data_IF_933213693836
#
_entry.id   IF_933213693836
#
_cell.length_a   1.000
_cell.length_b   1.000
_cell.length_c   1.000
_cell.angle_alpha   90.00
_cell.angle_beta   90.00
_cell.angle_gamma   90.00
#
_symmetry.space_group_name_H-M   'P 1'
#
loop_
_entity.id
_entity.type
_entity.pdbx_description
1 polymer ?
#
# COMPACT_ATOMS: atom_id res chain seq x y z
N UNK A 1 -19.53 21.63 20.40
CA UNK A 1 -20.43 21.62 19.13
C UNK A 1 -21.31 20.10 18.99
N UNK A 2 -22.80 20.37 18.65
CA UNK A 2 -23.91 19.07 19.32
C UNK A 2 -23.51 18.47 17.52
N UNK A 3 -23.05 17.43 17.22
CA UNK A 3 -22.62 16.75 16.33
C UNK A 3 -24.09 16.31 15.63
N UNK A 4 -25.26 16.34 16.14
CA UNK A 4 -26.34 16.61 15.58
C UNK A 4 -26.48 17.53 14.50
N UNK A 5 -25.91 19.07 14.78
CA UNK A 5 -26.23 20.30 13.75
C UNK A 5 -24.77 19.90 12.92
N UNK A 6 -24.43 19.51 13.18
CA UNK A 6 -23.06 19.25 11.72
C UNK A 6 -23.80 17.66 10.66
N UNK A 7 -24.64 16.74 11.27
CA UNK A 7 -25.41 15.96 10.48
C UNK A 7 -26.29 16.60 9.70
N UNK A 8 -27.37 17.84 10.26
CA UNK A 8 -28.65 18.78 9.19
C UNK A 8 -27.53 19.28 7.85
N UNK A 9 -28.63 18.19 6.83
CA UNK A 9 -28.07 18.83 5.37
C UNK A 9 -28.37 20.41 5.05
N UNK A 10 -27.77 21.06 4.95
CA UNK A 10 -28.44 22.30 4.47
C UNK A 10 -28.81 22.49 3.50
N UNK A 11 -30.53 22.40 3.66
CA UNK A 11 -31.06 23.00 2.45
C UNK A 11 -30.30 23.95 1.41
N UNK A 12 -30.49 23.54 -0.12
CA UNK A 12 -29.93 24.24 -0.89
C UNK A 12 -30.75 25.93 -1.09
N UNK A 13 -30.03 27.15 -0.59
CA UNK A 13 -30.57 27.74 -0.91
C UNK A 13 -31.32 28.88 -2.20
N UNK A 14 -30.97 28.11 -3.37
CA UNK A 14 -31.64 27.93 -4.70
C UNK A 14 -32.38 26.71 -4.75
N UNK A 15 -33.78 26.47 -4.35
CA UNK A 15 -34.24 25.08 -4.68
C UNK A 15 -35.00 25.18 -6.40
N UNK A 16 -34.51 25.65 -7.04
CA UNK A 16 -34.99 25.36 -8.85
C UNK A 16 -33.63 25.70 -9.12
N UNK A 17 -32.29 26.17 -8.76
CA UNK A 17 -31.11 25.79 -9.14
C UNK A 17 -30.77 24.26 -9.89
N UNK A 18 -30.16 24.32 -11.42
CA UNK A 18 -29.60 23.26 -11.77
C UNK A 18 -29.07 22.40 -10.67
N UNK A 19 -28.12 22.38 -9.86
CA UNK A 19 -27.74 21.65 -8.72
C UNK A 19 -28.80 21.11 -7.95
N UNK A 20 -29.91 21.91 -7.66
CA UNK A 20 -31.02 21.22 -6.73
C UNK A 20 -31.74 20.20 -7.36
N UNK A 21 -32.13 20.75 -8.78
CA UNK A 21 -33.04 19.66 -10.15
C UNK A 21 -32.02 18.64 -10.50
N UNK A 22 -30.78 18.54 -10.69
CA UNK A 22 -29.79 17.04 -10.73
C UNK A 22 -29.94 16.51 -9.61
N UNK A 23 -29.69 17.21 -7.96
CA UNK A 23 -30.10 16.47 -6.66
C UNK A 23 -31.98 15.97 -6.24
N UNK A 24 -32.27 16.18 -7.50
CA UNK A 24 -33.58 16.07 -7.24
C UNK A 24 -34.51 16.01 -5.96
N UNK A 25 -34.20 17.54 -5.85
CA UNK A 25 -34.26 18.49 -4.42
C UNK A 25 -36.02 18.27 -4.46
N UNK A 26 -36.84 17.80 -3.32
CA UNK A 26 -38.34 18.29 -3.52
C UNK A 26 -38.45 18.38 -2.35
N UNK A 27 -39.48 20.04 -1.95
CA UNK A 27 -39.86 20.79 -0.79
C UNK A 27 -41.10 20.44 -0.80
N UNK A 28 -41.05 20.54 0.66
CA UNK A 28 -42.13 20.07 1.89
C UNK A 28 -43.84 21.17 2.11
N UNK A 29 -43.41 22.37 1.54
CA UNK A 29 -44.83 22.77 1.47
C UNK A 29 -45.01 24.31 -0.03
N UNK A 30 -44.59 23.36 -0.91
CA UNK A 30 -44.84 24.22 -1.77
C UNK A 30 -44.20 25.67 -2.23
N UNK A 31 -43.57 26.20 -1.52
CA UNK A 31 -43.17 27.61 -0.95
C UNK A 31 -42.19 27.75 -2.46
N UNK A 32 -41.95 27.16 -3.77
CA UNK A 32 -41.56 28.13 -5.17
C UNK A 32 -40.42 27.07 -5.42
N UNK A 33 -40.35 25.66 -4.71
CA UNK A 33 -39.56 24.68 -5.40
C UNK A 33 -40.58 23.05 -5.84
N UNK A 34 -39.75 22.59 -6.20
CA UNK A 34 -40.31 20.60 -6.69
C UNK A 34 -41.34 20.30 -5.69
N UNK A 35 -42.15 19.93 -5.93
CA UNK A 35 -43.16 18.88 -5.73
C UNK A 35 -43.13 17.14 -5.82
N UNK A 36 -43.69 16.43 -5.20
CA UNK A 36 -44.01 15.28 -5.76
C UNK A 36 -45.24 14.82 -6.28
N UNK A 37 -45.07 14.59 -7.38
CA UNK A 37 -46.88 14.45 -8.32
C UNK A 37 -47.37 12.52 -8.28
N UNK A 38 -48.03 12.82 -8.29
CA UNK A 38 -49.26 11.41 -8.32
C UNK A 38 -49.68 11.64 -9.71
N UNK A 39 -49.66 10.46 -10.65
CA UNK A 39 -50.04 10.14 -11.92
C UNK A 39 -51.30 9.29 -11.62
N UNK A 40 -52.91 9.82 -11.79
CA UNK A 40 -53.80 9.10 -11.49
C UNK A 40 -53.94 7.91 -12.44
N UNK A 41 -53.33 8.45 -13.67
CA UNK A 41 -53.60 6.94 -14.81
C UNK A 41 -52.73 5.89 -14.48
N UNK A 42 -51.44 6.05 -14.37
CA UNK A 42 -50.50 4.63 -14.16
C UNK A 42 -50.17 4.64 -12.50
N UNK A 43 -50.64 5.15 -12.15
CA UNK A 43 -50.44 5.32 -10.18
C UNK A 43 -48.97 5.98 -9.65
N UNK A 44 -48.08 5.83 -10.54
CA UNK A 44 -46.65 6.50 -10.45
C UNK A 44 -46.60 7.71 -9.57
N UNK A 45 -45.62 7.72 -8.43
CA UNK A 45 -45.45 8.49 -7.91
C UNK A 45 -43.85 9.30 -8.20
N UNK A 46 -43.38 10.51 -8.68
CA UNK A 46 -42.24 11.07 -8.94
C UNK A 46 -42.31 12.88 -8.76
N UNK A 47 -40.30 13.12 -8.75
CA UNK A 47 -41.03 14.41 -8.52
C UNK A 47 -41.46 15.53 -9.65
N UNK A 48 -41.74 16.57 -9.72
CA UNK A 48 -42.66 17.29 -10.65
C UNK A 48 -41.10 17.56 -11.22
N UNK A 49 -40.37 17.61 -11.20
CA UNK A 49 -38.89 17.81 -11.92
C UNK A 49 -39.14 17.16 -13.56
N UNK A 50 -39.48 15.88 -13.46
CA UNK A 50 -39.50 14.77 -14.20
C UNK A 50 -40.80 15.06 -15.24
N UNK A 51 -41.37 15.74 -14.99
CA UNK A 51 -42.85 16.07 -15.98
C UNK A 51 -42.23 16.60 -17.50
N UNK A 52 -42.91 15.99 -18.52
CA UNK A 52 -43.12 16.56 -19.81
C UNK A 52 -44.05 17.80 -19.76
N UNK A 53 -43.71 18.93 -20.51
CA UNK A 53 -44.14 20.10 -21.04
C UNK A 53 -44.52 20.93 -19.98
N UNK A 54 -45.26 21.79 -19.51
CA UNK A 54 -45.47 22.55 -18.59
C UNK A 54 -44.88 23.99 -18.53
N UNK A 55 -44.19 24.04 -20.04
CA UNK A 55 -43.32 25.22 -19.89
C UNK A 55 -44.45 26.56 -20.38
N UNK A 56 -43.74 27.90 -19.99
CA UNK A 56 -44.62 28.84 -20.19
C UNK A 56 -44.52 28.86 -21.67
N UNK A 57 -45.72 29.35 -22.32
CA UNK A 57 -46.33 29.37 -23.82
C UNK A 57 -45.95 30.84 -23.86
N UNK A 58 -44.80 31.07 -24.92
CA UNK A 58 -44.28 32.36 -25.17
C UNK A 58 -45.30 33.45 -25.27
N UNK A 59 -45.41 35.00 -24.56
CA UNK A 59 -45.84 36.02 -25.26
C UNK A 59 -47.63 35.68 -24.58
N UNK A 60 -47.92 34.92 -24.28
CA UNK A 60 -49.38 34.48 -23.90
C UNK A 60 -50.04 34.53 -22.12
N UNK A 61 -49.14 34.36 -21.42
CA UNK A 61 -48.69 34.20 -19.82
C UNK A 61 -49.70 33.16 -19.61
N UNK A 62 -49.60 32.07 -20.56
CA UNK A 62 -50.12 30.82 -20.58
C UNK A 62 -49.57 29.38 -20.42
N UNK A 63 -49.46 28.52 -19.99
CA UNK A 63 -48.53 27.58 -20.02
C UNK A 63 -49.01 26.06 -20.45
N UNK A 64 -48.05 25.42 -21.23
CA UNK A 64 -48.59 24.27 -22.18
C UNK A 64 -48.82 23.29 -20.94
N UNK A 65 -49.52 21.84 -21.57
CA UNK A 65 -49.89 21.08 -20.84
C UNK A 65 -48.49 19.67 -20.18
N UNK A 66 -49.05 19.75 -18.59
CA UNK A 66 -47.90 19.06 -18.54
C UNK A 66 -48.40 17.37 -18.40
N UNK A 67 -47.58 16.58 -18.97
CA UNK A 67 -47.09 14.95 -18.90
C UNK A 67 -46.29 14.37 -18.78
N UNK A 68 -47.15 13.14 -17.82
CA UNK A 68 -46.54 12.07 -17.31
C UNK A 68 -45.27 11.56 -18.37
N UNK A 69 -44.24 11.38 -17.45
CA UNK A 69 -43.27 10.57 -18.14
C UNK A 69 -43.17 9.07 -18.72
N UNK A 70 -43.77 8.54 -17.59
CA UNK A 70 -44.35 6.84 -17.67
C UNK A 70 -45.48 6.72 -18.70
N UNK A 71 -46.38 7.38 -18.71
CA UNK A 71 -48.12 7.00 -19.39
C UNK A 71 -48.14 8.49 -20.40
N UNK A 72 -48.26 9.45 -20.53
CA UNK A 72 -48.08 10.31 -21.25
C UNK A 72 -49.43 10.98 -21.13
N UNK A 73 -50.08 10.77 -19.67
CA UNK A 73 -51.38 10.92 -19.43
C UNK A 73 -50.92 12.85 -18.92
N UNK A 74 -52.05 13.67 -19.28
CA UNK A 74 -52.49 15.17 -19.49
C UNK A 74 -52.68 15.51 -17.94
N UNK A 75 -51.96 16.52 -17.66
CA UNK A 75 -51.87 16.80 -16.45
C UNK A 75 -51.49 15.88 -14.45
N UNK A 76 -50.59 15.30 -14.34
CA UNK A 76 -50.26 14.72 -13.44
C UNK A 76 -50.53 15.64 -12.19
N UNK A 77 -51.07 15.15 -11.05
CA UNK A 77 -51.91 15.79 -10.14
C UNK A 77 -50.60 15.80 -8.80
N UNK A 78 -50.67 17.25 -7.95
CA UNK A 78 -49.65 16.57 -6.36
C UNK A 78 -50.11 15.45 -5.68
N UNK A 79 -49.56 14.99 -5.28
CA UNK A 79 -49.42 13.44 -4.46
C UNK A 79 -49.45 13.92 -2.64
N UNK A 80 -50.84 13.72 -2.30
CA UNK A 80 -51.06 14.06 -1.23
C UNK A 80 -50.59 13.56 -0.49
N UNK A 81 -50.77 12.38 -0.67
CA UNK A 81 -49.98 10.79 0.20
C UNK A 81 -49.20 11.25 0.79
N UNK A 82 -48.71 11.61 2.13
CA UNK A 82 -47.67 11.71 2.98
C UNK A 82 -46.63 10.50 2.82
N UNK A 83 -47.47 8.68 2.89
CA UNK A 83 -46.56 7.78 3.19
C UNK A 83 -46.05 7.24 1.81
N UNK A 84 -46.83 8.15 0.73
CA UNK A 84 -46.15 7.57 -0.61
C UNK A 84 -45.10 8.34 -1.04
N UNK A 85 -45.05 9.97 -0.83
CA UNK A 85 -44.34 10.95 -0.84
C UNK A 85 -42.77 10.17 0.01
N UNK A 86 -42.99 10.06 1.23
CA UNK A 86 -41.69 9.06 2.04
C UNK A 86 -41.28 8.28 1.27
N UNK A 87 -41.95 7.17 0.88
CA UNK A 87 -41.30 5.62 0.13
C UNK A 87 -40.57 6.07 -1.07
N UNK A 88 -41.13 7.32 -1.35
CA UNK A 88 -40.37 7.58 -3.17
C UNK A 88 -39.06 8.38 -2.60
N UNK A 89 -38.93 8.88 -1.26
CA UNK A 89 -37.85 9.84 -1.30
C UNK A 89 -36.79 8.29 -0.47
N UNK A 90 -37.60 7.74 0.46
CA UNK A 90 -36.75 6.81 1.11
C UNK A 90 -36.26 5.29 0.10
N UNK A 91 -36.78 5.56 -0.90
CA UNK A 91 -35.86 4.38 -2.36
C UNK A 91 -34.75 5.55 -2.48
N UNK A 92 -35.16 6.51 -3.00
CA UNK A 92 -33.87 7.38 -3.55
C UNK A 92 -32.55 7.38 -2.63
N UNK A 93 -32.88 7.63 -1.11
CA UNK A 93 -32.04 7.48 -0.14
C UNK A 93 -31.14 5.98 -0.09
N UNK A 94 -31.75 5.13 -0.16
CA UNK A 94 -31.23 3.62 -0.49
C UNK A 94 -30.61 3.19 -1.56
N UNK A 95 -31.10 4.20 -2.86
CA UNK A 95 -30.41 3.93 -3.93
C UNK A 95 -28.50 4.69 -3.65
N UNK A 96 -28.96 5.98 -3.59
CA UNK A 96 -27.70 6.46 -3.43
C UNK A 96 -26.51 6.06 -1.82
N UNK A 97 -27.30 5.44 -1.04
CA UNK A 97 -26.23 4.98 0.08
C UNK A 97 -25.70 3.74 -0.53
N UNK A 98 -26.32 2.95 -1.92
CA UNK A 98 -25.49 1.96 -2.63
C UNK A 98 -24.86 1.83 -3.48
N UNK A 99 -25.28 3.34 -3.91
CA UNK A 99 -24.18 3.83 -5.33
C UNK A 99 -22.94 4.19 -4.26
N UNK A 100 -23.05 4.91 -2.91
CA UNK A 100 -21.79 5.50 -2.46
C UNK A 100 -20.87 4.22 -1.62
N UNK A 101 -22.11 2.99 -1.16
CA UNK A 101 -21.02 1.94 -0.61
C UNK A 101 -20.11 1.07 -2.05
N UNK A 102 -20.36 1.14 -3.09
CA UNK A 102 -20.07 0.64 -4.41
C UNK A 102 -18.72 1.41 -4.92
N UNK A 103 -19.19 2.48 -4.86
CA UNK A 103 -17.80 3.34 -4.72
C UNK A 103 -16.95 3.77 -4.23
N UNK A 104 -17.57 3.69 -2.99
CA UNK A 104 -16.42 3.63 -1.55
C UNK A 104 -15.61 2.03 -1.42
N UNK A 105 -16.15 0.71 -1.55
CA UNK A 105 -15.68 -0.35 -2.35
C UNK A 105 -14.64 -0.33 -2.93
N UNK A 106 -14.80 0.75 -4.26
CA UNK A 106 -13.77 0.62 -5.31
C UNK A 106 -12.96 1.38 -4.98
N UNK A 107 -12.88 2.50 -4.54
CA UNK A 107 -12.08 3.34 -3.96
C UNK A 107 -10.60 2.69 -3.06
N UNK A 108 -11.56 1.97 -1.82
CA UNK A 108 -10.68 1.09 -1.06
C UNK A 108 -9.82 -0.20 -1.97
N UNK A 109 -10.18 -1.01 -3.10
CA UNK A 109 -9.82 -1.59 -3.92
C UNK A 109 -8.47 -1.46 -4.51
N UNK A 110 -8.61 0.03 -4.92
CA UNK A 110 -7.99 0.90 -6.07
C UNK A 110 -6.71 1.27 -5.00
N UNK A 111 -6.66 2.11 -3.40
CA UNK A 111 -6.08 2.22 -2.55
C UNK A 111 -5.19 0.87 -2.11
N UNK A 112 -6.20 -0.05 -2.06
CA UNK A 112 -5.10 -1.44 -1.94
C UNK A 112 -4.10 -2.15 -2.95
N UNK A 113 -4.44 -1.94 -4.48
CA UNK A 113 -3.79 -2.14 -5.25
C UNK A 113 -2.40 -1.02 -5.34
N UNK A 114 -2.73 0.28 -5.58
CA UNK A 114 -2.16 1.18 -5.15
C UNK A 114 -0.74 1.51 -4.17
N UNK A 115 -1.06 0.78 -3.07
CA UNK A 115 -0.53 0.74 -1.77
C UNK A 115 0.83 -0.61 -2.39
N UNK A 116 0.64 -1.71 -3.09
CA UNK A 116 0.97 -2.66 -3.44
C UNK A 116 2.51 -2.08 -4.24
N UNK A 117 2.10 -1.16 -4.92
CA UNK A 117 3.14 -0.41 -5.89
C UNK A 117 3.67 1.32 -5.14
N UNK A 118 3.07 1.39 -4.11
CA UNK A 118 3.49 3.19 -3.92
C UNK A 118 4.09 2.82 -2.78
N UNK A 119 5.84 3.19 -2.90
CA UNK A 119 6.80 3.25 -1.99
C UNK A 119 6.34 4.14 -1.33
N UNK A 120 6.46 4.80 -0.18
CA UNK A 120 6.19 5.55 0.45
C UNK A 120 8.39 6.59 0.52
N UNK A 121 7.99 8.04 0.58
CA UNK A 121 9.29 8.90 -0.07
C UNK A 121 10.18 8.47 1.09
N UNK A 122 10.25 8.27 2.48
CA UNK A 122 11.32 7.75 3.06
C UNK A 122 11.60 6.25 3.02
N UNK A 123 10.91 5.19 2.22
CA UNK A 123 11.32 4.29 1.88
C UNK A 123 12.11 4.27 0.63
N UNK A 124 11.91 4.89 -0.27
CA UNK A 124 12.45 5.28 -2.00
C UNK A 124 13.78 5.65 -0.89
N UNK A 125 13.62 6.93 -0.23
CA UNK A 125 15.07 7.24 0.54
C UNK A 125 15.98 6.17 1.11
N UNK A 126 15.40 5.45 1.81
CA UNK A 126 16.08 4.24 2.45
C UNK A 126 16.63 3.09 1.48
N UNK A 127 16.46 3.07 0.39
CA UNK A 127 16.50 1.95 -0.48
C UNK A 127 17.46 2.69 -1.45
N UNK A 128 17.45 3.73 -1.81
CA UNK A 128 18.67 4.55 -2.53
C UNK A 128 19.90 5.04 -1.41
N UNK A 129 19.69 5.01 -0.41
CA UNK A 129 20.89 5.00 0.86
C UNK A 129 21.71 3.25 0.45
N UNK A 130 20.79 2.25 0.79
CA UNK A 130 20.97 1.65 0.87
C UNK A 130 21.61 0.86 -0.42
N UNK A 131 21.29 1.18 -1.73
CA UNK A 131 21.87 1.10 -2.94
C UNK A 131 23.40 1.47 -3.03
N UNK A 132 23.75 2.93 -2.48
CA UNK A 132 24.80 3.53 -2.33
C UNK A 132 25.73 3.17 -1.73
N UNK A 133 25.63 2.70 -0.37
CA UNK A 133 25.92 1.68 1.07
C UNK A 133 27.06 0.94 -0.24
N UNK A 134 26.32 0.06 -0.27
CA UNK A 134 26.20 -1.66 -1.57
C UNK A 134 27.28 -0.86 -2.42
N UNK A 135 26.94 -0.26 -3.51
CA UNK A 135 27.87 0.33 -4.62
C UNK A 135 29.23 0.42 -3.83
N UNK A 136 29.05 1.45 -2.77
CA UNK A 136 30.45 1.68 -2.13
C UNK A 136 31.50 0.80 -1.88
N UNK A 137 30.85 0.06 -0.98
CA UNK A 137 31.65 -1.46 -0.59
C UNK A 137 31.78 -2.54 -1.66
N UNK A 138 30.86 -2.51 -2.91
CA UNK A 138 31.94 -3.08 -4.00
C UNK A 138 32.89 -2.33 -4.92
N UNK A 139 33.30 -0.86 -4.45
CA UNK A 139 34.43 -0.52 -5.15
C UNK A 139 33.53 0.41 -6.79
N UNK A 140 32.08 0.58 -6.91
CA UNK A 140 31.84 1.48 -7.59
C UNK A 140 31.51 2.71 -7.27
N UNK A 141 31.51 3.95 -7.90
CA UNK A 141 30.91 5.32 -7.58
C UNK A 141 29.36 4.89 -7.08
N UNK A 142 29.60 6.27 -5.63
CA UNK A 142 28.28 6.35 -4.93
C UNK A 142 26.91 6.83 -6.14
N UNK A 143 27.05 7.43 -6.61
CA UNK A 143 26.04 8.37 -8.31
C UNK A 143 26.25 7.61 -9.48
N UNK A 144 27.56 6.32 -9.62
CA UNK A 144 27.46 6.20 -11.00
C UNK A 144 26.01 5.62 -11.51
N UNK A 145 25.97 6.23 -12.70
CA UNK A 145 24.70 6.07 -13.36
C UNK A 145 24.78 4.99 -14.79
N UNK A 146 25.65 4.51 -14.14
CA UNK A 146 26.42 3.43 -15.38
C UNK A 146 27.22 2.08 -14.82
N UNK A 147 26.21 1.55 -13.68
CA UNK A 147 26.28 0.20 -13.31
C UNK A 147 25.40 -1.08 -13.56
N UNK A 148 25.69 -1.40 -14.80
CA UNK A 148 24.82 -2.75 -15.34
C UNK A 148 24.43 -3.73 -14.46
N UNK A 149 23.48 -3.97 -14.00
CA UNK A 149 22.67 -5.30 -13.44
C UNK A 149 23.90 -6.35 -13.08
N UNK A 150 24.73 -6.57 -14.16
CA UNK A 150 26.01 -8.18 -14.32
C UNK A 150 27.10 -7.92 -14.09
N UNK A 151 27.19 -5.78 -13.53
CA UNK A 151 28.08 -5.86 -12.90
C UNK A 151 28.20 -6.30 -11.60
N UNK A 152 27.08 -5.54 -10.90
CA UNK A 152 27.05 -6.06 -9.42
C UNK A 152 26.74 -7.26 -9.17
N UNK A 153 26.40 -8.07 -10.11
CA UNK A 153 26.51 -9.71 -9.66
C UNK A 153 27.47 -10.09 -10.18
N UNK A 154 28.32 -9.89 -11.01
CA UNK A 154 30.29 -10.21 -10.99
C UNK A 154 30.93 -9.86 -9.80
N UNK A 155 30.31 -8.95 -9.19
CA UNK A 155 31.16 -8.22 -7.84
C UNK A 155 31.08 -9.19 -6.89
N UNK A 156 30.02 -9.20 -6.97
CA UNK A 156 29.30 -10.20 -5.39
C UNK A 156 29.52 -11.75 -5.58
N UNK A 157 29.28 -12.18 -6.97
CA UNK A 157 29.87 -13.69 -7.00
C UNK A 157 31.91 -13.77 -6.80
N UNK A 158 32.44 -12.71 -7.26
CA UNK A 158 33.84 -12.73 -6.80
C UNK A 158 34.51 -12.29 -5.43
N UNK A 159 33.20 -11.94 -4.28
CA UNK A 159 33.14 -11.95 -3.24
C UNK A 159 32.99 -13.14 -2.70
N UNK A 160 31.53 -13.51 -3.18
CA UNK A 160 31.42 -14.92 -2.46
C UNK A 160 32.89 -15.92 -2.37
N UNK A 161 33.21 -16.34 -3.92
CA UNK A 161 34.40 -16.96 -4.18
C UNK A 161 35.62 -16.58 -3.43
N UNK A 162 35.76 -15.62 -2.96
CA UNK A 162 36.63 -14.97 -1.74
C UNK A 162 36.26 -15.61 -0.66
N UNK A 163 34.95 -15.27 -0.36
CA UNK A 163 34.42 -16.10 0.91
C UNK A 163 34.75 -17.23 1.38
N UNK A 164 34.12 -18.22 0.28
CA UNK A 164 34.50 -19.47 0.26
C UNK A 164 36.15 -19.99 0.47
N UNK A 165 36.78 -19.21 -0.44
CA UNK A 165 38.17 -20.07 -0.35
C UNK A 165 38.64 -18.92 0.53
N UNK A 166 38.30 -18.25 1.47
CA UNK A 166 38.99 -18.36 2.97
C UNK A 166 38.27 -19.02 4.02
N UNK A 167 37.07 -19.79 4.09
CA UNK A 167 36.57 -20.26 4.56
C UNK A 167 36.93 -21.65 4.24
N UNK A 168 37.76 -22.12 3.51
CA UNK A 168 38.45 -23.19 3.14
C UNK A 168 39.79 -23.96 3.56
N UNK A 169 40.77 -22.40 3.71
CA UNK A 169 41.71 -21.94 4.33
C UNK A 169 41.54 -22.06 5.82
N UNK A 170 40.54 -21.65 6.39
CA UNK A 170 40.40 -22.04 7.87
C UNK A 170 39.56 -23.30 8.60
N UNK A 171 39.34 -23.73 7.58
CA UNK A 171 38.91 -25.38 7.80
C UNK A 171 40.02 -26.09 7.45
N UNK A 172 41.00 -26.28 6.99
CA UNK A 172 42.04 -26.65 7.09
C UNK A 172 42.65 -26.91 8.42
N UNK A 173 42.75 -28.09 9.30
CA UNK A 173 43.72 -27.87 10.64
C UNK A 173 45.03 -27.57 10.47
N UNK A 174 45.62 -26.76 11.29
CA UNK A 174 47.28 -26.43 10.98
C UNK A 174 47.62 -28.10 11.35
N UNK A 175 48.82 -28.22 10.93
CA UNK A 175 49.37 -29.57 11.43
C UNK A 175 50.87 -29.31 11.73
N UNK A 176 51.08 -29.72 13.35
CA UNK A 176 52.40 -29.88 13.65
C UNK A 176 53.05 -30.87 13.93
N UNK A 177 54.38 -30.79 13.82
CA UNK A 177 55.09 -32.01 13.92
C UNK A 177 54.63 -32.66 15.31
N UNK A 178 54.38 -34.46 15.16
CA UNK A 178 54.88 -35.09 16.04
C UNK A 178 56.02 -35.01 17.23
N UNK A 179 56.41 -33.91 18.32
CA UNK A 179 56.59 -33.44 18.87
C UNK A 179 56.97 -34.09 20.48
N UNK A 180 56.60 -35.37 20.48
CA UNK A 180 56.78 -35.42 21.79
C UNK A 180 58.35 -36.29 22.31
N UNK A 181 58.29 -35.88 23.63
CA UNK A 181 60.08 -36.02 24.36
C UNK A 181 60.80 -37.23 23.76
N UNK A 182 60.25 -38.14 23.83
CA UNK A 182 61.28 -38.90 22.99
C UNK A 182 60.92 -38.67 21.52
N UNK A 183 60.29 -38.21 20.10
CA UNK A 183 60.71 -38.05 18.80
C UNK A 183 62.06 -36.89 19.26
N UNK A 184 61.38 -36.11 19.92
CA UNK A 184 62.71 -34.60 20.45
C UNK A 184 63.89 -35.43 20.89
N UNK A 185 64.12 -36.11 21.73
CA UNK A 185 65.30 -36.80 22.26
C UNK A 185 65.88 -37.79 21.38
N UNK A 186 65.54 -38.54 20.64
CA UNK A 186 65.64 -39.23 19.47
C UNK A 186 66.59 -38.19 18.49
N UNK A 187 66.30 -37.49 17.66
CA UNK A 187 66.46 -36.64 17.07
C UNK A 187 67.53 -35.86 17.34
N UNK A 188 67.87 -35.58 18.78
CA UNK A 188 68.72 -34.43 19.22
C UNK A 188 69.49 -35.14 20.23
N UNK A 189 70.81 -36.06 19.83
CA UNK A 189 72.17 -36.91 19.69
C UNK A 189 73.16 -35.50 20.45
N UNK A 190 72.86 -34.68 20.58
CA UNK A 190 73.38 -33.48 20.86
C UNK A 190 73.13 -32.03 21.80
N UNK A 191 71.91 -32.40 22.53
CA UNK A 191 71.31 -31.61 23.10
C UNK A 191 70.70 -32.06 24.34
N UNK A 192 70.89 -31.62 25.56
CA UNK A 192 70.42 -31.74 27.28
C UNK A 192 68.71 -32.36 26.94
N UNK A 193 67.94 -32.88 28.25
CA UNK A 193 66.67 -32.73 28.24
C UNK A 193 66.10 -32.02 28.64
N UNK A 194 66.71 -30.77 29.40
CA UNK A 194 66.21 -29.12 29.59
C UNK A 194 66.12 -28.76 28.38
N UNK A 195 66.96 -29.05 27.00
CA UNK A 195 66.62 -28.31 26.03
C UNK A 195 65.78 -28.92 25.05
N UNK A 196 65.34 -30.77 24.88
CA UNK A 196 64.56 -31.00 23.98
C UNK A 196 62.83 -30.67 25.11
N UNK A 197 62.43 -30.26 26.72
CA UNK A 197 61.63 -29.93 27.12
C UNK A 197 60.86 -28.39 26.92
N UNK A 198 62.50 -27.57 26.86
CA UNK A 198 61.88 -26.41 26.25
C UNK A 198 61.09 -26.05 25.20
N UNK A 199 61.78 -27.27 24.03
CA UNK A 199 61.36 -26.81 22.67
C UNK A 199 59.69 -27.89 22.68
N UNK A 200 59.32 -28.90 23.06
CA UNK A 200 58.27 -29.36 23.66
C UNK A 200 57.35 -28.23 23.97
N UNK A 201 57.64 -27.85 25.07
CA UNK A 201 56.49 -26.76 25.65
C UNK A 201 56.73 -25.44 24.67
N UNK A 202 57.66 -25.17 23.84
CA UNK A 202 57.74 -24.04 22.36
C UNK A 202 56.23 -24.46 21.80
N UNK A 203 56.69 -25.76 21.55
CA UNK A 203 55.44 -26.25 20.76
C UNK A 203 53.99 -25.85 20.91
N UNK A 204 53.81 -26.48 22.08
CA UNK A 204 52.70 -26.72 23.21
C UNK A 204 51.96 -25.04 23.28
N UNK A 205 52.65 -24.30 23.55
CA UNK A 205 52.41 -22.84 23.51
C UNK A 205 51.77 -22.22 21.93
N UNK A 206 52.85 -22.49 20.77
CA UNK A 206 52.30 -22.44 19.50
C UNK A 206 50.96 -22.98 18.67
N UNK A 207 50.53 -23.99 19.51
CA UNK A 207 49.55 -24.70 19.28
C UNK A 207 47.95 -23.78 19.99
N UNK A 208 48.22 -23.75 21.34
CA UNK A 208 47.46 -23.20 21.84
C UNK A 208 47.01 -21.38 21.30
N UNK A 209 48.18 -20.53 20.87
CA UNK A 209 48.01 -18.99 20.51
C UNK A 209 47.02 -19.37 18.90
N UNK A 210 47.26 -20.69 18.58
CA UNK A 210 46.50 -20.90 17.05
C UNK A 210 45.28 -21.25 17.64
N UNK A 211 44.91 -22.18 18.46
CA UNK A 211 43.58 -22.83 18.69
C UNK A 211 42.80 -21.14 19.04
N UNK A 212 43.36 -19.73 19.91
CA UNK A 212 42.72 -19.16 20.81
C UNK A 212 43.01 -18.01 19.48
N UNK A 213 43.36 -18.01 18.42
CA UNK A 213 43.21 -17.04 16.97
C UNK A 213 41.92 -18.02 16.48
N UNK A 214 41.61 -18.98 16.34
CA UNK A 214 40.22 -19.51 16.01
C UNK A 214 40.52 -20.90 14.88
N UNK A 215 41.77 -21.26 15.05
CA UNK A 215 42.04 -21.84 13.79
C UNK A 215 41.85 -23.60 14.74
N UNK A 216 41.75 -25.13 14.36
CA UNK A 216 41.91 -26.57 14.63
C UNK A 216 43.25 -26.34 14.43
N UNK A 217 43.36 -27.24 15.29
CA UNK A 217 44.68 -28.07 15.19
C UNK A 217 45.00 -29.84 14.92
N UNK A 218 45.97 -29.99 13.96
CA UNK A 218 45.41 -31.99 14.09
C UNK A 218 45.47 -32.40 15.28
N UNK A 219 45.09 -33.52 15.53
CA UNK A 219 45.01 -34.23 16.86
C UNK A 219 44.53 -33.72 18.00
N UNK A 220 44.03 -32.95 17.71
CA UNK A 220 42.88 -32.42 19.32
C UNK A 220 41.49 -32.65 18.89
#
# INVERSE_FOLDING_TARGET
MNKLEELKAKKPDDLKSGSSIEAGYVTDNNSGGFFVVECNNCGEVFPSQQLDGGGAIADTGDYDDAYCPHCNAVDPDECYNAGLVWNVQQAKITALISQREAAQKERDEATRRLSRYSMSAGEADQRMCESRAVRHELGFGTDANNVAPLDLSNAIVDLRDKLSAANDMLSKPVEFPDCDIGAASHMAHRYSEKQCEAWVAGVEFSKKQIIKAGFTVEGE
#
